data_IF_455356815574
#
_entry.id   IF_455356815574
#
_cell.length_a   1.000
_cell.length_b   1.000
_cell.length_c   1.000
_cell.angle_alpha   90.00
_cell.angle_beta   90.00
_cell.angle_gamma   90.00
#
_symmetry.space_group_name_H-M   'P 1'
#
loop_
_entity.id
_entity.type
_entity.pdbx_description
1 polymer ?
#
# COMPACT_ATOMS: atom_id res chain seq x y z
N UNK A 1 -5.67 -24.93 25.20
CA UNK A 1 -4.61 -25.48 24.21
C UNK A 1 -5.00 -24.74 22.62
N UNK A 2 -3.72 -24.28 22.73
CA UNK A 2 -3.49 -22.95 21.98
C UNK A 2 -3.37 -23.63 20.58
N UNK A 3 -3.90 -23.84 19.83
CA UNK A 3 -4.20 -24.04 17.98
C UNK A 3 -3.69 -22.79 17.57
N UNK A 4 -2.08 -22.92 17.68
CA UNK A 4 -1.22 -22.00 17.04
C UNK A 4 -1.28 -22.52 15.21
N UNK A 5 -2.08 -22.19 14.33
CA UNK A 5 -1.55 -22.65 13.10
C UNK A 5 -0.09 -21.97 12.44
N UNK A 6 0.79 -23.25 13.03
CA UNK A 6 2.61 -23.04 12.41
C UNK A 6 2.10 -22.13 11.05
N UNK A 7 3.26 -21.20 11.08
CA UNK A 7 3.91 -20.92 9.68
C UNK A 7 4.40 -22.40 9.04
N UNK A 8 4.63 -23.37 9.42
CA UNK A 8 5.05 -24.21 8.45
C UNK A 8 3.88 -25.14 8.56
N UNK A 9 2.96 -25.16 8.97
CA UNK A 9 1.15 -24.91 8.48
C UNK A 9 0.57 -24.48 7.49
N UNK A 10 0.53 -22.83 7.64
CA UNK A 10 0.43 -21.73 6.01
C UNK A 10 0.82 -22.46 5.24
N UNK A 11 2.34 -22.76 5.25
CA UNK A 11 2.95 -22.30 3.99
C UNK A 11 2.69 -23.91 3.43
N UNK A 12 2.31 -24.97 4.17
CA UNK A 12 2.37 -26.67 3.67
C UNK A 12 1.43 -26.84 2.66
N UNK A 13 -0.17 -25.67 3.57
CA UNK A 13 -1.32 -25.69 2.84
C UNK A 13 -1.34 -24.73 1.94
N UNK A 14 -0.65 -23.32 2.01
CA UNK A 14 -0.14 -23.10 0.29
C UNK A 14 0.23 -23.55 -0.83
N UNK A 15 1.67 -24.76 -0.15
CA UNK A 15 1.63 -25.24 -1.27
C UNK A 15 0.99 -26.91 -1.89
N UNK A 16 -0.38 -26.79 -1.32
CA UNK A 16 -0.98 -27.66 -1.56
C UNK A 16 -3.27 -27.11 -2.71
N UNK A 17 -2.68 -25.85 -2.34
CA UNK A 17 -4.09 -25.16 -2.49
C UNK A 17 -3.16 -23.31 -2.81
N UNK A 18 -3.60 -22.84 -4.35
CA UNK A 18 -2.41 -21.73 -4.69
C UNK A 18 -2.92 -20.75 -3.61
N UNK A 19 -3.91 -20.47 -3.10
CA UNK A 19 -4.90 -19.34 -2.16
C UNK A 19 -5.29 -19.28 -1.07
N UNK A 20 -4.74 -18.84 0.13
CA UNK A 20 -5.06 -18.60 1.29
C UNK A 20 -5.67 -17.78 1.94
N UNK A 21 -6.49 -17.68 2.67
CA UNK A 21 -7.03 -16.49 3.61
C UNK A 21 -6.80 -16.75 4.94
N UNK A 22 -6.30 -15.96 5.73
CA UNK A 22 -6.38 -16.00 7.06
C UNK A 22 -6.67 -14.75 7.79
N UNK A 23 -7.46 -14.56 8.80
CA UNK A 23 -8.58 -13.65 9.53
C UNK A 23 -7.60 -13.27 10.75
N UNK A 24 -7.21 -12.64 10.88
CA UNK A 24 -6.87 -12.04 12.41
C UNK A 24 -7.70 -11.46 13.09
N UNK A 25 -7.76 -11.36 14.34
CA UNK A 25 -8.62 -10.81 14.96
C UNK A 25 -7.81 -9.80 16.08
N UNK A 26 -7.12 -8.32 15.88
CA UNK A 26 -6.41 -7.98 16.08
C UNK A 26 -6.77 -7.13 17.66
N UNK A 27 -8.03 -7.32 17.73
CA UNK A 27 -8.46 -6.32 19.31
C UNK A 27 -7.64 -6.98 20.51
N UNK A 28 -7.20 -8.12 20.39
CA UNK A 28 -6.55 -8.90 21.79
C UNK A 28 -5.51 -9.77 21.67
N UNK A 29 -5.20 -9.82 20.30
CA UNK A 29 -3.93 -11.20 20.69
C UNK A 29 -3.05 -11.05 19.32
N UNK A 30 -2.22 -11.44 19.13
CA UNK A 30 -1.08 -11.76 18.16
C UNK A 30 -0.92 -12.89 17.30
N UNK A 31 -2.50 -13.88 17.48
CA UNK A 31 -2.82 -14.86 17.34
C UNK A 31 -3.65 -14.84 16.04
N UNK A 32 -3.61 -15.97 14.81
CA UNK A 32 -4.99 -15.96 14.59
C UNK A 32 -6.13 -16.40 14.73
N UNK A 33 -7.04 -15.69 15.27
CA UNK A 33 -8.44 -16.23 15.65
C UNK A 33 -9.27 -17.05 14.79
N UNK A 34 -9.10 -17.11 13.22
CA UNK A 34 -9.74 -18.02 12.56
C UNK A 34 -9.08 -17.84 11.15
N UNK A 35 -8.58 -19.12 11.00
CA UNK A 35 -8.13 -19.43 9.63
C UNK A 35 -8.91 -20.31 8.69
N UNK A 36 -9.23 -19.58 7.63
CA UNK A 36 -10.30 -19.92 6.75
C UNK A 36 -9.68 -20.24 5.05
N UNK A 37 -9.82 -21.77 4.89
CA UNK A 37 -9.46 -22.24 3.70
C UNK A 37 -10.13 -22.09 2.49
N UNK A 38 -9.60 -21.36 1.52
CA UNK A 38 -10.71 -20.85 0.27
C UNK A 38 -10.26 -21.43 -1.00
N UNK A 39 -10.43 -22.32 -1.69
CA UNK A 39 -10.29 -22.69 -3.00
C UNK A 39 -11.12 -21.57 -4.20
N UNK A 40 -11.34 -20.10 -4.09
CA UNK A 40 -11.41 -19.37 -5.20
C UNK A 40 -11.38 -17.96 -3.95
N UNK A 41 -10.81 -17.00 -4.98
CA UNK A 41 -11.16 -15.41 -4.85
C UNK A 41 -12.44 -14.87 -4.43
N UNK A 42 -13.26 -15.53 -5.19
CA UNK A 42 -14.91 -14.90 -4.39
C UNK A 42 -14.92 -15.35 -3.18
N UNK A 43 -14.50 -16.48 -2.04
CA UNK A 43 -14.50 -16.92 -1.17
C UNK A 43 -14.20 -16.01 -0.33
N UNK A 44 -12.95 -15.69 -0.55
CA UNK A 44 -12.24 -14.65 0.17
C UNK A 44 -12.49 -13.15 0.49
N UNK A 45 -13.15 -12.90 -0.55
CA UNK A 45 -13.91 -10.93 -0.66
C UNK A 45 -14.97 -11.13 0.17
N UNK A 46 -15.92 -12.87 0.17
CA UNK A 46 -16.85 -12.79 0.66
C UNK A 46 -16.74 -12.81 2.79
N UNK A 47 -15.05 -13.34 2.89
CA UNK A 47 -14.43 -13.72 4.45
C UNK A 47 -14.09 -11.96 4.72
N UNK A 48 -13.73 -11.64 3.64
CA UNK A 48 -13.03 -10.43 3.93
C UNK A 48 -14.04 -9.43 4.44
N UNK A 49 -15.30 -9.10 3.34
CA UNK A 49 -16.54 -8.23 3.18
C UNK A 49 -16.89 -8.70 4.90
N UNK A 50 -17.49 -9.97 4.89
CA UNK A 50 -17.99 -10.10 6.26
C UNK A 50 -17.17 -9.87 7.80
N UNK A 51 -16.05 -9.91 7.58
CA UNK A 51 -15.01 -9.59 8.97
C UNK A 51 -15.03 -7.95 8.97
N UNK A 52 -14.99 -7.48 7.97
CA UNK A 52 -14.50 -5.56 7.92
C UNK A 52 -15.94 -5.48 8.15
N UNK A 53 -17.14 -5.94 8.17
CA UNK A 53 -18.33 -5.79 8.12
C UNK A 53 -18.86 -5.86 10.37
N UNK A 54 -18.29 -6.52 11.15
CA UNK A 54 -17.90 -7.20 12.17
C UNK A 54 -17.88 -5.75 13.47
N UNK A 55 -18.83 -5.56 13.83
CA UNK A 55 -18.68 -4.14 15.14
C UNK A 55 -18.05 -4.33 15.83
N UNK A 56 -17.37 -2.92 16.38
CA UNK A 56 -16.81 -3.48 17.72
C UNK A 56 -14.73 -3.63 18.01
N UNK A 57 -14.36 -4.42 16.54
CA UNK A 57 -12.93 -4.35 16.81
C UNK A 57 -12.05 -4.29 15.10
N UNK A 58 -10.69 -3.69 15.44
CA UNK A 58 -9.55 -3.63 14.29
C UNK A 58 -9.56 -4.80 13.74
N UNK A 59 -9.91 -5.28 13.08
CA UNK A 59 -9.31 -7.09 12.71
C UNK A 59 -8.03 -6.76 11.23
N UNK A 60 -7.88 -7.27 11.25
CA UNK A 60 -6.23 -7.29 10.43
C UNK A 60 -6.41 -8.85 9.90
N UNK A 61 -6.66 -8.40 8.05
CA UNK A 61 -6.70 -9.94 7.43
C UNK A 61 -5.80 -9.91 6.72
N UNK A 62 -5.12 -11.05 6.53
CA UNK A 62 -3.88 -11.55 5.71
C UNK A 62 -4.41 -12.57 4.65
N UNK A 63 -4.45 -12.17 3.62
CA UNK A 63 -4.50 -12.78 2.44
C UNK A 63 -3.07 -13.31 2.07
N UNK A 64 -3.15 -14.92 2.17
CA UNK A 64 -1.53 -15.66 2.08
C UNK A 64 -1.59 -16.05 0.36
N UNK A 65 -0.92 -16.31 -0.44
CA UNK A 65 -0.96 -16.97 -1.48
C UNK A 65 0.57 -17.33 -1.91
N UNK A 66 0.55 -17.98 -2.99
CA UNK A 66 2.07 -18.47 -3.29
C UNK A 66 2.41 -17.70 -4.33
N UNK A 67 3.84 -16.78 -4.18
CA UNK A 67 4.92 -15.77 -4.55
C UNK A 67 5.11 -15.96 -6.06
N UNK A 68 5.10 -16.64 -6.29
CA UNK A 68 5.34 -17.20 -8.01
C UNK A 68 4.17 -17.03 -9.01
N UNK A 69 3.23 -16.65 -8.39
CA UNK A 69 1.80 -16.10 -9.52
C UNK A 69 1.51 -14.80 -9.06
N UNK A 70 2.18 -14.08 -10.14
CA UNK A 70 1.69 -12.61 -10.25
C UNK A 70 0.34 -12.22 -10.47
N UNK A 71 -0.43 -13.46 -11.34
CA UNK A 71 -1.83 -12.93 -11.09
C UNK A 71 -2.53 -13.18 -10.18
N UNK A 72 -2.08 -14.40 -8.97
CA UNK A 72 -2.57 -14.27 -7.34
C UNK A 72 -2.16 -13.04 -6.70
N UNK A 73 -0.76 -12.47 -6.65
CA UNK A 73 -0.29 -11.40 -6.02
C UNK A 73 -1.15 -9.84 -6.90
N UNK A 74 -1.80 -9.78 -7.88
CA UNK A 74 -2.45 -8.97 -8.42
C UNK A 74 -3.60 -9.27 -7.55
N UNK A 75 -4.11 -9.92 -7.67
CA UNK A 75 -5.74 -10.37 -7.22
C UNK A 75 -5.76 -9.83 -5.67
N UNK A 76 -4.65 -10.57 -4.92
CA UNK A 76 -4.87 -10.42 -3.27
C UNK A 76 -4.43 -8.73 -3.12
N UNK A 77 -3.53 -8.28 -4.11
CA UNK A 77 -3.65 -6.77 -3.90
C UNK A 77 -5.09 -5.85 -4.18
N UNK A 78 -5.78 -6.27 -5.41
CA UNK A 78 -6.87 -5.55 -5.38
C UNK A 78 -7.89 -5.77 -4.72
N UNK A 79 -7.97 -7.11 -4.12
CA UNK A 79 -9.00 -7.32 -3.06
C UNK A 79 -8.71 -6.38 -1.76
N UNK A 80 -7.60 -6.50 -1.06
CA UNK A 80 -6.99 -5.72 0.03
C UNK A 80 -7.10 -4.47 -0.22
N UNK A 81 -6.97 -3.23 -1.76
CA UNK A 81 -6.87 -2.00 -1.68
C UNK A 81 -8.44 -1.96 -1.61
N UNK A 82 -9.76 -2.20 -1.87
CA UNK A 82 -11.03 -1.90 -1.68
C UNK A 82 -11.08 -1.97 0.41
N UNK A 83 -10.14 -2.37 1.03
CA UNK A 83 -10.19 -2.14 2.46
C UNK A 83 -9.30 -1.08 3.31
N UNK A 84 -8.56 -0.59 2.19
CA UNK A 84 -7.43 0.55 2.64
C UNK A 84 -8.07 1.92 3.67
N UNK A 85 -9.67 2.25 3.70
CA UNK A 85 -9.62 2.96 3.55
C UNK A 85 -10.96 2.81 5.21
N UNK A 86 -10.86 1.54 5.30
CA UNK A 86 -11.99 0.76 6.50
C UNK A 86 -11.19 0.56 7.45
N UNK A 87 -11.93 0.30 8.79
CA UNK A 87 -11.71 0.01 9.75
C UNK A 87 -11.07 -1.50 10.09
N UNK A 88 -10.38 -1.95 8.80
CA UNK A 88 -9.65 -3.61 8.53
C UNK A 88 -8.51 -3.01 8.04
N UNK A 89 -7.79 -3.50 8.67
CA UNK A 89 -6.10 -4.01 8.19
C UNK A 89 -5.98 -5.03 7.08
N UNK A 90 -6.12 -4.75 5.89
CA UNK A 90 -5.86 -6.47 5.08
C UNK A 90 -4.12 -5.91 4.98
N UNK A 91 -3.42 -7.42 5.16
CA UNK A 91 -2.09 -7.57 4.99
C UNK A 91 -2.22 -8.75 3.75
N UNK A 92 -1.33 -8.17 3.03
CA UNK A 92 -1.08 -9.42 1.73
C UNK A 92 0.10 -9.96 1.52
N UNK A 93 0.21 -11.22 1.86
CA UNK A 93 1.79 -12.12 1.98
C UNK A 93 1.80 -12.91 1.24
N UNK A 94 3.16 -12.98 0.28
CA UNK A 94 3.32 -13.91 -0.25
C UNK A 94 3.88 -15.03 0.77
N UNK A 95 4.04 -16.59 0.50
CA UNK A 95 5.00 -17.79 1.19
C UNK A 95 5.92 -17.44 1.15
N UNK A 96 6.72 -16.44 0.67
CA UNK A 96 8.23 -16.56 0.40
C UNK A 96 8.56 -15.37 1.27
N UNK A 97 7.98 -14.30 1.87
CA UNK A 97 8.19 -13.11 2.48
C UNK A 97 7.56 -13.27 3.78
N UNK A 98 6.69 -14.26 4.79
CA UNK A 98 6.57 -14.67 5.42
C UNK A 98 7.38 -13.77 6.93
N UNK A 99 8.67 -13.88 6.34
CA UNK A 99 9.55 -13.80 7.95
C UNK A 99 10.29 -12.72 7.94
N UNK A 100 10.30 -11.61 7.32
CA UNK A 100 11.12 -10.81 7.72
C UNK A 100 10.09 -9.29 7.50
N UNK A 101 9.86 -8.57 8.74
CA UNK A 101 9.61 -7.35 9.55
C UNK A 101 11.37 -6.26 8.80
N UNK A 102 12.15 -6.60 8.14
CA UNK A 102 13.21 -5.70 7.35
C UNK A 102 12.91 -5.86 5.79
N UNK A 103 11.50 -6.31 5.69
CA UNK A 103 11.05 -6.13 3.73
C UNK A 103 10.85 -4.64 3.55
N UNK A 104 10.42 -4.34 4.69
CA UNK A 104 9.99 -2.61 4.06
C UNK A 104 11.32 -1.50 4.10
N UNK A 105 11.56 -0.95 3.25
CA UNK A 105 13.00 0.03 3.17
C UNK A 105 11.38 1.41 3.80
N UNK A 106 11.78 2.27 5.27
CA UNK A 106 11.08 3.33 5.31
C UNK A 106 12.24 4.21 5.66
N UNK A 107 11.63 5.01 4.96
CA UNK A 107 12.72 6.83 4.74
C UNK A 107 12.50 7.94 5.83
N UNK A 108 12.89 8.64 5.96
CA UNK A 108 12.54 9.56 6.79
C UNK A 108 12.80 10.90 6.01
N UNK A 109 12.21 12.24 6.95
CA UNK A 109 11.65 13.44 5.72
C UNK A 109 13.16 13.93 5.61
N UNK A 110 14.31 13.76 5.86
CA UNK A 110 15.90 14.09 5.85
C UNK A 110 16.26 13.70 4.65
N UNK A 111 15.92 11.97 4.53
CA UNK A 111 15.91 11.35 3.56
C UNK A 111 15.36 11.47 2.11
N UNK A 112 13.93 11.72 2.44
CA UNK A 112 13.12 12.36 1.32
C UNK A 112 13.78 13.97 0.92
N UNK A 113 14.10 14.63 1.34
CA UNK A 113 14.29 16.27 0.87
C UNK A 113 15.82 15.96 0.29
N UNK A 114 16.53 14.81 0.68
CA UNK A 114 17.59 14.57 -0.24
C UNK A 114 17.37 14.27 -1.59
N UNK A 115 16.08 13.55 -1.93
CA UNK A 115 15.46 13.21 -3.39
C UNK A 115 14.62 14.27 -3.98
N UNK A 116 14.16 14.80 -3.51
CA UNK A 116 13.19 15.73 -4.00
C UNK A 116 13.94 16.92 -4.20
N UNK A 117 14.85 17.95 -3.95
CA UNK A 117 15.67 18.28 -4.31
C UNK A 117 17.06 17.59 -5.21
N UNK A 118 17.41 16.74 -5.60
CA UNK A 118 17.81 15.88 -6.67
C UNK A 118 17.12 16.03 -7.51
N UNK A 119 15.90 15.47 -7.80
CA UNK A 119 15.19 15.53 -8.76
C UNK A 119 14.71 16.57 -9.60
N UNK A 120 14.99 17.94 -9.26
CA UNK A 120 15.62 19.71 -9.64
C UNK A 120 16.43 19.71 -10.81
N UNK A 121 17.34 18.93 -10.62
CA UNK A 121 18.65 18.61 -11.63
C UNK A 121 19.02 17.34 -12.60
N UNK A 122 17.83 17.98 -13.94
CA UNK A 122 18.05 16.91 -14.80
C UNK A 122 18.80 15.60 -15.02
N UNK A 123 18.81 15.23 -14.05
CA UNK A 123 18.82 13.28 -13.98
C UNK A 123 18.15 12.23 -14.62
N UNK A 124 18.50 12.09 -15.91
CA UNK A 124 17.65 10.43 -16.50
C UNK A 124 17.79 9.65 -16.04
N UNK A 125 18.14 9.16 -14.35
CA UNK A 125 18.16 8.17 -13.67
C UNK A 125 17.64 8.32 -12.56
N UNK A 126 16.71 9.02 -12.25
CA UNK A 126 15.84 9.74 -11.10
C UNK A 126 14.73 9.00 -10.53
N UNK A 127 15.40 8.74 -9.23
CA UNK A 127 14.21 8.54 -8.03
C UNK A 127 12.76 8.75 -8.38
N UNK A 128 11.65 7.81 -8.79
CA UNK A 128 10.29 8.32 -8.99
C UNK A 128 9.98 8.47 -7.38
N UNK A 129 9.34 9.37 -7.02
CA UNK A 129 8.31 10.23 -6.00
C UNK A 129 6.36 9.51 -6.04
N UNK A 130 6.06 8.63 -5.92
CA UNK A 130 4.92 8.39 -6.00
C UNK A 130 4.17 8.79 -4.80
N UNK A 131 2.86 9.86 -4.72
CA UNK A 131 2.00 9.96 -4.39
C UNK A 131 0.62 8.87 -4.57
N UNK A 132 0.19 8.03 -3.55
CA UNK A 132 -0.57 6.96 -3.86
C UNK A 132 -2.04 7.41 -3.09
N UNK A 133 -2.29 8.84 -3.16
CA UNK A 133 -3.45 9.50 -2.68
C UNK A 133 -4.29 9.27 -3.54
N UNK A 134 -5.66 9.64 -3.44
CA UNK A 134 -6.75 10.65 -4.59
C UNK A 134 -6.53 11.50 -5.20
N UNK A 135 -7.11 11.38 -5.96
CA UNK A 135 -6.80 12.71 -6.72
C UNK A 135 -7.81 14.54 -6.23
N UNK A 136 -8.83 14.15 -5.46
CA UNK A 136 -9.18 15.06 -4.67
C UNK A 136 -8.61 15.53 -3.71
N UNK A 137 -7.78 14.79 -2.92
CA UNK A 137 -6.93 14.98 -1.93
C UNK A 137 -6.12 16.29 -2.49
N UNK A 138 -5.54 15.65 -3.57
CA UNK A 138 -4.43 16.48 -4.23
C UNK A 138 -4.88 17.59 -4.85
N UNK A 139 -5.71 17.88 -5.21
CA UNK A 139 -7.14 18.84 -5.57
C UNK A 139 -6.60 19.93 -4.12
N UNK A 140 -7.32 19.48 -3.40
CA UNK A 140 -7.96 19.97 -2.03
C UNK A 140 -6.30 20.89 -1.27
N UNK A 141 -5.43 19.87 -0.90
CA UNK A 141 -4.28 20.03 -0.11
C UNK A 141 -3.10 20.02 -0.83
N UNK A 142 -2.81 20.08 -2.08
CA UNK A 142 -1.40 19.73 -3.05
C UNK A 142 -0.63 18.53 -2.89
N UNK A 143 0.35 18.37 -3.41
CA UNK A 143 1.26 17.46 -3.13
C UNK A 143 2.87 17.48 -3.19
N UNK A 144 3.36 17.02 -2.85
CA UNK A 144 4.97 16.69 -2.78
C UNK A 144 5.84 17.57 -3.88
N UNK A 145 6.39 18.45 -4.34
CA UNK A 145 7.00 18.61 -5.46
C UNK A 145 7.63 17.69 -5.85
N UNK A 146 7.34 17.55 -7.60
CA UNK A 146 8.09 16.54 -8.20
C UNK A 146 6.87 15.15 -7.92
N UNK A 147 6.18 15.02 -7.64
CA UNK A 147 5.34 13.62 -6.78
C UNK A 147 4.90 13.08 -8.29
N UNK A 148 4.55 12.23 -8.69
CA UNK A 148 4.04 11.35 -9.72
C UNK A 148 2.56 11.07 -8.61
N UNK A 149 1.57 10.95 -9.35
CA UNK A 149 -0.06 10.59 -8.93
C UNK A 149 -0.68 9.29 -8.83
N UNK A 150 -0.35 7.94 -8.57
CA UNK A 150 -1.17 6.71 -9.37
C UNK A 150 -2.13 6.81 -7.90
N UNK A 151 -3.22 6.94 -7.80
CA UNK A 151 -4.19 6.65 -6.67
C UNK A 151 -3.92 5.11 -6.55
N UNK A 152 -3.94 4.77 -4.50
CA UNK A 152 -3.48 3.38 -4.66
C UNK A 152 -5.06 2.29 -4.63
N UNK A 153 -6.07 2.83 -5.36
CA UNK A 153 -7.18 2.01 -5.86
C UNK A 153 -6.91 1.77 -7.33
N UNK A 154 -6.05 2.44 -8.31
CA UNK A 154 -5.55 2.42 -9.42
C UNK A 154 -3.98 1.48 -10.06
N UNK A 155 -3.57 1.10 -8.12
CA UNK A 155 -2.43 0.77 -8.88
C UNK A 155 -1.79 -0.55 -9.36
N UNK A 156 -2.99 -1.44 -9.20
CA UNK A 156 -2.62 -2.98 -9.94
C UNK A 156 -3.08 -2.82 -11.11
N UNK A 157 -4.38 -1.71 -11.69
CA UNK A 157 -4.56 -2.00 -13.13
C UNK A 157 -3.22 -0.85 -13.77
N UNK A 158 -2.75 -0.17 -12.91
CA UNK A 158 -1.53 0.84 -13.35
C UNK A 158 -0.70 0.20 -13.95
N UNK A 159 -0.25 -0.60 -13.31
CA UNK A 159 1.18 -2.02 -13.54
C UNK A 159 0.99 -2.87 -14.61
N UNK A 160 -0.52 -3.01 -15.01
CA UNK A 160 -0.63 -4.11 -16.06
C UNK A 160 -0.75 -3.06 -17.30
N UNK A 161 -0.92 -1.92 -17.56
CA UNK A 161 -0.65 -1.44 -18.37
C UNK A 161 0.95 -1.44 -19.93
N UNK A 162 0.69 -1.20 -21.18
CA UNK A 162 1.67 -1.15 -22.03
C UNK A 162 2.20 0.10 -21.65
N UNK A 163 3.56 0.05 -21.55
CA UNK A 163 4.48 1.41 -21.38
C UNK A 163 3.65 2.64 -21.70
N UNK A 164 3.09 2.68 -23.15
CA UNK A 164 2.85 3.70 -23.80
C UNK A 164 1.16 3.73 -23.27
N UNK A 165 0.68 2.71 -22.92
CA UNK A 165 -1.01 3.60 -22.56
C UNK A 165 -0.76 3.59 -21.04
N UNK A 166 -0.09 3.35 -20.08
CA UNK A 166 0.76 4.22 -18.72
C UNK A 166 0.60 5.60 -18.91
N UNK A 167 1.62 6.22 -20.09
CA UNK A 167 2.43 7.11 -19.71
C UNK A 167 1.42 8.21 -20.51
N UNK A 168 0.59 7.89 -21.44
CA UNK A 168 -0.84 8.66 -21.80
C UNK A 168 -1.59 8.48 -20.42
N UNK A 169 -1.90 7.56 -19.51
CA UNK A 169 -2.68 7.70 -18.42
C UNK A 169 -2.22 8.64 -17.20
N UNK A 170 -1.14 8.28 -16.95
CA UNK A 170 -0.27 9.14 -15.90
C UNK A 170 0.60 10.14 -16.03
N UNK A 171 0.86 10.58 -17.26
CA UNK A 171 1.90 11.16 -17.96
C UNK A 171 3.68 11.17 -17.23
N UNK A 172 4.09 9.79 -17.09
CA UNK A 172 5.42 9.51 -17.08
C UNK A 172 5.54 8.64 -17.55
N UNK A 173 7.05 8.13 -17.80
CA UNK A 173 6.95 6.73 -18.31
C UNK A 173 6.81 5.63 -16.94
N UNK A 174 6.51 4.12 -17.43
CA UNK A 174 6.36 3.90 -16.38
C UNK A 174 7.38 2.79 -15.74
N UNK A 175 7.84 3.19 -14.66
CA UNK A 175 8.93 2.46 -14.03
C UNK A 175 9.30 1.49 -14.19
N UNK A 176 10.75 1.19 -14.45
CA UNK A 176 11.77 -0.16 -14.76
C UNK A 176 11.55 -0.90 -13.22
N UNK A 177 11.65 -1.85 -13.36
CA UNK A 177 12.11 -2.97 -11.97
C UNK A 177 13.56 -2.49 -11.33
N UNK A 178 14.19 -1.98 -11.73
CA UNK A 178 15.58 -1.45 -11.01
C UNK A 178 15.33 0.00 -10.70
N UNK A 179 14.11 0.45 -11.03
CA UNK A 179 14.41 2.03 -10.60
C UNK A 179 13.70 2.54 -9.17
N UNK A 180 14.33 3.42 -8.30
CA UNK A 180 14.17 3.58 -7.32
C UNK A 180 12.90 4.24 -7.14
N UNK A 181 11.73 3.85 -6.24
CA UNK A 181 10.32 3.85 -6.10
C UNK A 181 10.52 4.51 -4.46
N UNK A 182 9.88 5.45 -4.37
CA UNK A 182 9.59 5.79 -3.27
C UNK A 182 8.03 6.45 -2.96
N UNK A 183 7.05 6.00 -2.36
CA UNK A 183 5.79 5.74 -2.26
C UNK A 183 5.27 6.56 -0.82
N UNK A 184 4.90 7.21 -1.29
CA UNK A 184 3.85 8.13 -0.13
C UNK A 184 2.25 7.82 -0.15
N UNK A 185 1.42 8.81 0.89
CA UNK A 185 0.45 8.96 1.01
C UNK A 185 -0.29 10.00 2.41
N UNK A 186 -1.36 9.95 2.69
CA UNK A 186 -1.74 10.35 3.59
C UNK A 186 -0.89 10.70 5.11
N UNK A 187 -0.64 9.25 5.71
CA UNK A 187 -0.23 8.98 7.02
C UNK A 187 0.64 8.03 6.91
N UNK A 188 0.45 6.82 5.33
CA UNK A 188 1.98 6.10 5.57
C UNK A 188 0.73 4.75 4.61
N UNK A 189 -0.37 4.44 5.36
CA UNK A 189 -1.05 2.99 4.88
C UNK A 189 -1.13 2.35 3.80
N UNK A 190 -1.47 3.66 2.80
CA UNK A 190 -1.59 3.08 1.13
C UNK A 190 -0.58 3.18 0.80
N UNK A 191 0.55 3.91 1.15
CA UNK A 191 2.02 3.70 0.62
C UNK A 191 2.53 2.46 0.91
N UNK A 192 2.18 2.20 2.41
CA UNK A 192 3.06 1.09 2.71
C UNK A 192 2.48 -0.34 1.40
N UNK A 193 1.01 -0.40 1.35
CA UNK A 193 0.67 -1.53 0.93
C UNK A 193 1.09 -1.32 -0.68
N UNK A 194 0.82 -0.33 -1.44
CA UNK A 194 1.81 -0.06 -2.54
C UNK A 194 2.86 -0.47 -2.80
N UNK A 195 4.11 -0.24 -1.81
CA UNK A 195 6.06 -0.59 -1.70
C UNK A 195 5.51 -2.19 -1.34
N UNK A 196 4.73 -3.15 -0.92
CA UNK A 196 4.42 -4.38 -1.26
C UNK A 196 3.98 -5.36 -2.20
N UNK A 197 2.81 -4.46 -3.19
CA UNK A 197 3.02 -4.75 -3.86
C UNK A 197 3.74 -4.52 -5.39
N UNK A 198 4.55 -3.82 -5.48
CA UNK A 198 5.32 -3.49 -6.29
C UNK A 198 6.76 -4.50 -5.63
N UNK A 199 6.86 -4.57 -4.60
CA UNK A 199 8.57 -5.75 -4.43
C UNK A 199 7.61 -7.23 -4.90
N UNK A 200 6.38 -7.40 -4.80
CA UNK A 200 5.70 -8.87 -5.20
C UNK A 200 6.02 -8.64 -6.59
N UNK A 201 5.85 -7.50 -7.40
CA UNK A 201 5.97 -7.68 -9.08
C UNK A 201 7.65 -8.14 -9.49
N UNK A 202 8.64 -7.96 -8.48
CA UNK A 202 9.87 -8.15 -8.56
C UNK A 202 10.68 -6.51 -8.72
N UNK A 203 9.93 -5.19 -8.39
CA UNK A 203 10.45 -4.53 -8.11
C UNK A 203 11.70 -4.11 -6.97
N UNK A 204 13.39 -3.57 -6.93
CA UNK A 204 14.08 -4.17 -5.83
C UNK A 204 14.79 -2.94 -5.08
N UNK A 205 14.11 -1.55 -6.23
CA UNK A 205 14.03 -0.70 -4.88
C UNK A 205 13.21 0.22 -4.65
N UNK A 206 12.50 -0.23 -3.91
CA UNK A 206 11.04 0.19 -3.30
C UNK A 206 11.11 0.65 -1.60
N UNK A 207 10.70 2.05 -1.42
CA UNK A 207 10.67 2.32 -0.10
C UNK A 207 9.17 3.35 0.00
N UNK A 208 9.18 3.07 1.66
CA UNK A 208 7.98 3.90 1.94
C UNK A 208 8.27 5.00 2.07
N UNK A 209 7.69 6.62 2.62
CA UNK A 209 8.14 7.37 2.96
C UNK A 209 6.95 7.03 4.54
N UNK A 210 7.70 7.24 5.75
CA UNK A 210 6.92 7.31 6.87
C UNK A 210 5.99 7.83 7.64
N UNK A 211 6.17 9.05 6.92
CA UNK A 211 5.48 10.48 8.20
C UNK A 211 4.29 10.69 6.76
N UNK A 212 3.91 10.81 5.68
CA UNK A 212 3.29 10.90 4.68
C UNK A 212 2.72 12.38 4.57
N UNK A 213 1.73 12.85 3.51
CA UNK A 213 2.20 14.29 3.55
C UNK A 213 1.73 15.12 4.91
N UNK A 214 1.01 14.07 5.87
CA UNK A 214 0.57 14.81 7.03
C UNK A 214 1.75 15.35 7.92
N UNK A 215 2.48 14.30 8.22
CA UNK A 215 4.04 14.35 8.80
C UNK A 215 4.98 15.58 8.18
N UNK A 216 4.80 15.19 6.42
CA UNK A 216 5.89 15.97 5.76
C UNK A 216 5.51 17.48 5.99
N UNK A 217 4.16 17.75 6.14
CA UNK A 217 3.90 19.49 6.18
C UNK A 217 3.78 19.95 7.62
N UNK A 218 4.04 19.19 8.73
CA UNK A 218 4.04 19.60 9.90
C UNK A 218 6.17 20.36 10.00
N UNK A 219 6.85 19.69 9.19
CA UNK A 219 8.44 19.16 9.15
C UNK A 219 8.74 20.78 7.80
N UNK A 220 7.70 21.07 6.99
CA UNK A 220 7.93 22.07 6.02
C UNK A 220 6.48 23.08 6.21
N UNK A 221 6.86 24.64 6.58
CA UNK A 221 5.76 25.55 6.15
C UNK A 221 4.85 25.24 4.75
N UNK A 222 3.73 25.18 4.76
CA UNK A 222 2.98 25.01 3.62
C UNK A 222 3.51 26.19 2.70
N UNK A 223 4.00 26.78 2.66
CA UNK A 223 3.96 28.33 1.35
C UNK A 223 5.66 27.54 0.51
N UNK A 224 5.98 26.77 1.43
CA UNK A 224 7.08 26.37 0.66
C UNK A 224 7.35 24.32 0.26
N UNK A 225 6.53 23.88 0.74
CA UNK A 225 5.95 22.01 0.50
C UNK A 225 5.20 21.93 -0.53
N UNK A 226 4.38 23.03 -1.21
CA UNK A 226 3.70 22.75 -1.92
C UNK A 226 2.32 21.75 -1.31
N UNK A 227 2.42 21.15 -0.41
CA UNK A 227 1.52 20.25 0.33
C UNK A 227 1.39 20.78 1.70
N UNK A 228 -0.33 20.44 2.09
CA UNK A 228 -0.74 20.65 3.14
C UNK A 228 -1.22 19.67 4.74
N UNK A 229 -1.09 19.34 5.50
CA UNK A 229 -1.44 18.40 6.12
C UNK A 229 -2.95 18.59 6.14
N UNK A 230 -3.76 17.55 6.23
CA UNK A 230 -5.50 17.51 6.42
C UNK A 230 -6.25 16.37 7.40
N UNK A 231 -7.45 16.56 7.87
CA UNK A 231 -7.41 15.32 8.13
C UNK A 231 -8.48 14.71 7.64
N UNK A 232 -8.83 12.65 8.14
CA UNK A 232 -9.24 11.95 7.17
C UNK A 232 -10.76 12.71 6.71
N UNK A 233 -11.14 11.99 5.35
CA UNK A 233 -12.51 12.46 5.07
C UNK A 233 -12.86 11.37 3.63
N UNK A 234 -14.16 11.24 3.56
CA UNK A 234 -14.92 10.13 2.93
C UNK A 234 -15.33 11.46 1.58
N UNK A 235 -15.39 11.06 0.37
CA UNK A 235 -15.71 11.79 -0.90
C UNK A 235 -17.13 12.30 -1.09
N UNK A 236 -17.89 11.57 -0.24
CA UNK A 236 -19.05 12.07 1.10
C UNK A 236 -19.32 13.10 1.80
N UNK A 237 -18.02 13.18 2.08
CA UNK A 237 -18.13 13.86 3.43
C UNK A 237 -17.88 15.26 3.31
N UNK A 238 -17.73 16.29 4.00
CA UNK A 238 -17.25 18.16 3.46
C UNK A 238 -15.76 17.71 3.71
N UNK A 239 -15.20 18.95 2.72
CA UNK A 239 -13.78 18.53 2.75
C UNK A 239 -13.18 19.61 3.71
N UNK A 240 -12.39 18.90 4.46
CA UNK A 240 -11.70 19.44 5.77
C UNK A 240 -10.74 20.59 5.86
N UNK A 241 -10.76 21.76 6.16
CA UNK A 241 -9.51 22.46 6.58
C UNK A 241 -8.47 21.74 6.83
N UNK A 242 -7.43 22.58 5.84
CA UNK A 242 -5.92 22.15 5.61
C UNK A 242 -5.60 22.67 6.87
N UNK A 243 -4.76 21.76 7.79
CA UNK A 243 -3.96 21.89 9.28
C UNK A 243 -3.04 23.49 8.89
N UNK A 244 -3.59 24.40 10.18
CA UNK A 244 -2.47 25.41 10.41
C UNK A 244 -0.88 24.71 10.43
N UNK A 245 -0.66 25.83 9.71
CA UNK A 245 1.51 25.68 9.92
C UNK A 245 1.30 26.55 11.50
#
# INVERSE_FOLDING_TARGET
MLFEVSFSTLKFLAERDPILAVVYDTTNTLSPSEVVLHKSWDGIADTVATTASRPGSEFAIGIVYTSNDTEASKKAHELASKFLDTHATVFVGSNCDASDEKVVNWIDTPELDSIVDQTGSSNETGDILIDTRRRDELNNFGQVRNAKNIPVEEICDALALHEGAFERKYGFPLPGKSTTVVTYCRTNRRAHFCTLLLKDLGFTNVKTYKEGVVGWAKTHKAEVAGARGYDAYELHEPVPQAHAN
#
